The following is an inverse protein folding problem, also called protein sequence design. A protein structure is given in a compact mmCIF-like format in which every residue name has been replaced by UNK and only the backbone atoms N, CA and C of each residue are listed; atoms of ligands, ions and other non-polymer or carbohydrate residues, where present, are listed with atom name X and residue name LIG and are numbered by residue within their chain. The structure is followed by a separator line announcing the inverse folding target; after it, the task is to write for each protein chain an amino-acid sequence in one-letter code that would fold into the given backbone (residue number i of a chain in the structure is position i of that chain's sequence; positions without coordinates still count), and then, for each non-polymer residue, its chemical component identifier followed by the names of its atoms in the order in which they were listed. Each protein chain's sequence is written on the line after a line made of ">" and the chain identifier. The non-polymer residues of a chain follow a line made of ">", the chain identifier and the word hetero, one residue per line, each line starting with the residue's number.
data_IF_222893627235
#
_entry.id   IF_222893627235
#
_cell.length_a   1.000
_cell.length_b   1.000
_cell.length_c   1.000
_cell.angle_alpha   90.00
_cell.angle_beta   90.00
_cell.angle_gamma   90.00
#
_symmetry.space_group_name_H-M   'P 1'
#
loop_
_entity.id
_entity.type
_entity.pdbx_description
1 polymer ?
#
# COMPACT_ATOMS: atom_id res chain seq x y z
N UNK A 1 -32.13 5.12 -8.10
CA UNK A 1 -31.11 4.38 -8.51
C UNK A 1 -31.03 3.41 -8.77
N UNK A 2 -31.34 2.72 -9.83
CA UNK A 2 -31.24 1.28 -9.43
C UNK A 2 -30.14 0.85 -9.84
N UNK A 3 -28.91 -0.65 -9.43
CA UNK A 3 -27.65 -0.94 -9.81
C UNK A 3 -27.15 -1.05 -11.18
N UNK A 4 -28.15 -0.98 -12.11
CA UNK A 4 -27.51 -0.48 -13.87
C UNK A 4 -27.11 0.76 -14.08
N UNK A 5 -28.39 1.77 -13.56
CA UNK A 5 -28.03 2.97 -13.43
C UNK A 5 -26.70 3.29 -12.60
N UNK A 6 -26.91 2.68 -11.86
CA UNK A 6 -24.96 2.82 -10.89
C UNK A 6 -24.03 2.81 -11.60
N UNK A 7 -23.73 1.71 -12.14
CA UNK A 7 -22.87 1.17 -13.00
C UNK A 7 -22.33 2.02 -14.22
N UNK A 8 -23.29 2.42 -14.69
CA UNK A 8 -23.55 3.15 -16.01
C UNK A 8 -22.67 4.56 -15.53
N UNK A 9 -23.55 5.63 -14.49
CA UNK A 9 -23.23 6.27 -14.10
C UNK A 9 -21.51 6.47 -13.45
N UNK A 10 -20.59 5.45 -12.27
CA UNK A 10 -20.00 5.51 -12.74
C UNK A 10 -18.79 5.00 -13.37
N UNK A 11 -19.18 4.71 -14.46
CA UNK A 11 -18.36 4.06 -15.60
C UNK A 11 -18.54 5.02 -16.79
N UNK A 12 -19.15 6.12 -16.73
CA UNK A 12 -18.89 7.01 -17.28
C UNK A 12 -17.78 8.08 -16.13
N UNK A 13 -18.31 8.71 -14.83
CA UNK A 13 -17.40 9.69 -14.38
C UNK A 13 -15.72 8.72 -14.16
N UNK A 14 -15.43 7.58 -14.34
CA UNK A 14 -14.62 6.90 -14.33
C UNK A 14 -13.34 7.62 -15.41
N UNK A 15 -14.31 6.93 -16.51
CA UNK A 15 -13.73 6.51 -17.78
C UNK A 15 -13.41 8.22 -18.58
N UNK A 16 -14.19 9.05 -18.34
CA UNK A 16 -14.63 10.20 -18.91
C UNK A 16 -15.49 10.51 -20.13
N UNK A 17 -16.01 9.30 -20.81
CA UNK A 17 -16.66 9.34 -22.08
C UNK A 17 -17.61 8.51 -22.13
N UNK A 18 -18.61 8.66 -22.71
CA UNK A 18 -19.64 7.05 -23.15
C UNK A 18 -19.38 6.58 -23.52
N UNK A 19 -17.95 6.44 -25.00
CA UNK A 19 -17.74 5.26 -25.41
C UNK A 19 -16.56 4.27 -24.52
N UNK A 20 -16.15 5.10 -23.95
CA UNK A 20 -15.07 3.91 -22.72
C UNK A 20 -15.78 3.69 -22.12
N UNK A 21 -16.96 3.74 -21.24
CA UNK A 21 -18.06 3.43 -20.38
C UNK A 21 -18.59 2.53 -21.11
N UNK A 22 -19.06 2.41 -22.65
CA UNK A 22 -19.59 1.44 -22.92
C UNK A 22 -18.52 0.02 -23.74
N UNK A 23 -17.11 0.42 -23.73
CA UNK A 23 -16.35 -0.71 -23.78
C UNK A 23 -16.12 -1.24 -23.04
N UNK A 24 -16.08 -0.37 -21.49
CA UNK A 24 -15.80 -1.04 -20.39
C UNK A 24 -16.76 -2.06 -19.58
N UNK A 25 -17.90 -1.75 -20.09
CA UNK A 25 -18.91 -2.20 -19.59
C UNK A 25 -19.61 -3.12 -20.53
N UNK A 26 -18.67 -3.67 -21.61
CA UNK A 26 -19.43 -4.67 -22.56
C UNK A 26 -20.77 -4.47 -23.34
N UNK A 27 -21.37 -2.72 -23.80
CA UNK A 27 -22.45 -2.80 -24.01
C UNK A 27 -22.17 -1.75 -25.18
N UNK A 28 -23.52 -1.36 -26.20
CA UNK A 28 -23.45 -0.37 -27.21
C UNK A 28 -23.27 0.95 -26.75
N UNK A 29 -22.55 1.93 -27.09
CA UNK A 29 -22.72 3.74 -26.53
C UNK A 29 -23.97 3.83 -26.54
N UNK A 30 -25.17 3.32 -27.69
CA UNK A 30 -26.54 3.87 -27.37
C UNK A 30 -26.80 3.17 -26.56
N UNK A 31 -26.76 2.34 -25.98
CA UNK A 31 -27.33 1.94 -24.26
C UNK A 31 -27.07 2.64 -23.18
N UNK A 32 -25.60 2.69 -23.33
CA UNK A 32 -25.04 3.69 -22.77
C UNK A 32 -25.46 5.23 -22.53
N UNK A 33 -26.27 5.80 -23.37
CA UNK A 33 -26.36 7.09 -23.66
C UNK A 33 -28.11 7.41 -23.22
N UNK A 34 -28.86 6.01 -23.16
CA UNK A 34 -30.24 5.95 -22.93
C UNK A 34 -30.62 6.10 -21.14
N UNK A 35 -29.83 4.33 -21.00
CA UNK A 35 -29.20 4.89 -19.46
C UNK A 35 -29.38 5.77 -18.44
N UNK A 36 -28.10 6.49 -19.11
CA UNK A 36 -27.47 8.02 -18.60
C UNK A 36 -29.11 9.31 -18.61
N UNK A 37 -29.66 9.23 -19.60
CA UNK A 37 -30.90 10.00 -20.20
C UNK A 37 -31.99 9.43 -19.37
N UNK A 38 -32.29 8.30 -18.86
CA UNK A 38 -33.03 8.09 -18.60
C UNK A 38 -33.00 8.25 -16.73
N UNK A 39 -31.89 8.27 -16.24
CA UNK A 39 -31.25 8.43 -15.05
C UNK A 39 -31.49 9.47 -14.59
N UNK A 40 -30.87 10.57 -15.99
CA UNK A 40 -30.91 12.10 -15.37
C UNK A 40 -32.51 12.67 -15.47
N UNK A 41 -33.31 11.64 -16.33
CA UNK A 41 -35.01 12.48 -16.39
C UNK A 41 -35.90 11.93 -14.81
N UNK A 42 -35.21 10.37 -14.25
CA UNK A 42 -35.31 10.45 -13.31
C UNK A 42 -34.99 10.95 -11.85
N UNK A 43 -33.65 11.71 -11.66
CA UNK A 43 -33.44 12.25 -10.65
C UNK A 43 -33.90 13.60 -11.09
N UNK A 44 -34.45 14.42 -12.16
CA UNK A 44 -34.72 15.75 -12.38
C UNK A 44 -33.37 16.60 -12.18
N UNK A 45 -32.42 15.91 -12.56
CA UNK A 45 -30.79 17.02 -12.79
C UNK A 45 -29.87 16.39 -13.59
N UNK A 46 -29.13 16.86 -14.52
CA UNK A 46 -28.13 16.45 -15.07
C UNK A 46 -27.03 16.19 -14.01
N UNK A 47 -26.33 14.68 -14.97
CA UNK A 47 -24.93 14.23 -13.64
C UNK A 47 -23.96 14.40 -14.77
N UNK A 48 -24.10 14.94 -16.19
CA UNK A 48 -23.14 15.42 -16.64
C UNK A 48 -23.34 16.43 -17.53
N UNK A 49 -22.77 17.30 -17.96
CA UNK A 49 -22.62 18.30 -18.39
C UNK A 49 -21.67 18.21 -19.95
N UNK A 50 -22.38 18.92 -20.90
CA UNK A 50 -21.24 18.92 -22.52
C UNK A 50 -20.92 20.18 -22.15
N UNK A 51 -19.38 20.04 -22.62
CA UNK A 51 -18.60 21.98 -22.87
C UNK A 51 -18.22 21.39 -23.99
N UNK A 52 -17.74 21.99 -25.00
CA UNK A 52 -16.91 21.80 -26.25
C UNK A 52 -17.24 20.06 -26.69
N UNK A 53 -18.10 19.26 -26.41
CA UNK A 53 -18.45 17.96 -27.16
C UNK A 53 -17.87 17.02 -26.04
N UNK A 54 -17.31 17.03 -24.88
CA UNK A 54 -17.25 16.91 -23.76
C UNK A 54 -17.43 16.72 -22.92
N UNK A 55 -17.75 15.50 -22.23
CA UNK A 55 -18.45 15.17 -20.36
C UNK A 55 -17.54 15.95 -19.56
N UNK A 56 -18.57 16.50 -18.41
CA UNK A 56 -17.94 17.03 -17.71
C UNK A 56 -18.80 16.58 -16.24
N UNK A 57 -18.85 15.98 -15.35
CA UNK A 57 -19.45 15.55 -14.19
C UNK A 57 -20.07 17.16 -13.67
N UNK A 58 -21.01 16.73 -13.25
CA UNK A 58 -21.61 18.07 -12.35
C UNK A 58 -21.49 17.94 -10.81
N UNK A 59 -22.09 19.63 -10.36
CA UNK A 59 -21.90 19.01 -8.74
C UNK A 59 -22.46 18.29 -8.18
N UNK A 60 -23.49 17.91 -8.67
CA UNK A 60 -24.24 17.17 -8.15
C UNK A 60 -24.02 15.50 -8.23
N UNK A 61 -23.36 15.49 -9.69
CA UNK A 61 -22.38 14.32 -9.53
C UNK A 61 -21.18 13.90 -8.55
N UNK A 62 -20.91 14.86 -8.33
CA UNK A 62 -19.25 14.70 -7.84
C UNK A 62 -19.83 14.47 -6.47
N UNK A 63 -21.36 15.05 -5.89
CA UNK A 63 -21.37 14.82 -4.57
C UNK A 63 -22.14 13.53 -4.18
N UNK A 64 -22.22 12.60 -5.27
CA UNK A 64 -23.34 11.36 -5.51
C UNK A 64 -21.75 10.29 -5.49
N UNK A 65 -21.06 10.69 -6.44
CA UNK A 65 -20.05 9.81 -6.93
C UNK A 65 -18.97 8.66 -5.87
N UNK A 66 -18.92 9.44 -4.63
CA UNK A 66 -18.21 8.99 -3.38
C UNK A 66 -19.00 7.94 -2.69
N UNK A 67 -20.52 8.08 -2.65
CA UNK A 67 -21.31 7.09 -2.08
C UNK A 67 -21.60 5.82 -3.32
N UNK A 68 -21.38 6.61 -4.74
CA UNK A 68 -21.86 5.35 -5.75
C UNK A 68 -20.78 4.34 -6.03
N UNK A 69 -19.44 5.08 -5.94
CA UNK A 69 -18.05 4.57 -6.00
C UNK A 69 -17.89 3.16 -4.73
N UNK A 70 -18.29 3.91 -3.48
CA UNK A 70 -18.27 2.58 -2.86
C UNK A 70 -19.29 1.59 -2.84
N UNK A 71 -20.67 1.79 -2.90
CA UNK A 71 -21.76 0.75 -3.69
C UNK A 71 -21.08 0.32 -4.60
N UNK A 72 -20.61 0.56 -5.50
CA UNK A 72 -20.02 -0.37 -6.41
C UNK A 72 -18.81 -1.39 -6.28
N UNK A 73 -18.01 -1.06 -5.29
CA UNK A 73 -17.02 -1.76 -4.72
C UNK A 73 -17.81 -2.68 -3.72
N UNK A 74 -18.53 -2.70 -3.02
CA UNK A 74 -19.26 -3.49 -2.51
C UNK A 74 -20.02 -4.61 -3.31
N UNK A 75 -20.75 -4.10 -4.40
CA UNK A 75 -20.99 -5.18 -5.09
C UNK A 75 -20.39 -5.64 -6.39
N UNK A 76 -18.94 -5.17 -6.26
CA UNK A 76 -17.89 -5.90 -6.54
C UNK A 76 -17.31 -7.00 -5.67
N UNK A 77 -17.38 -7.05 -4.72
CA UNK A 77 -16.85 -7.85 -3.15
C UNK A 77 -17.97 -8.76 -3.06
N UNK A 78 -19.09 -8.42 -3.62
CA UNK A 78 -20.33 -9.44 -3.25
C UNK A 78 -19.91 -10.42 -4.14
N UNK A 79 -19.59 -10.09 -5.48
CA UNK A 79 -19.83 -10.95 -7.05
C UNK A 79 -18.48 -11.72 -6.64
N UNK A 80 -17.45 -11.08 -6.47
CA UNK A 80 -16.29 -12.18 -5.37
C UNK A 80 -16.08 -12.87 -4.87
N UNK A 81 -17.17 -12.73 -3.77
CA UNK A 81 -17.44 -13.56 -2.75
C UNK A 81 -18.36 -14.96 -3.24
N UNK A 82 -19.08 -14.36 -4.04
CA UNK A 82 -20.07 -15.29 -4.60
C UNK A 82 -18.78 -17.05 -5.61
N UNK A 83 -18.52 -16.06 -6.03
CA UNK A 83 -17.44 -16.75 -6.96
C UNK A 83 -15.93 -17.30 -6.34
N UNK A 84 -15.90 -16.83 -5.28
CA UNK A 84 -14.57 -17.24 -4.81
C UNK A 84 -15.20 -18.90 -3.66
N UNK A 85 -16.98 -18.95 -3.75
CA UNK A 85 -17.57 -19.99 -2.71
C UNK A 85 -17.60 -21.20 -3.21
N UNK A 86 -17.06 -21.27 -5.10
CA UNK A 86 -16.72 -22.29 -5.59
C UNK A 86 -15.20 -22.77 -4.97
N UNK A 87 -15.12 -24.59 -4.80
CA UNK A 87 -14.32 -25.18 -4.24
C UNK A 87 -12.86 -24.96 -5.12
N UNK A 88 -12.87 -24.35 -5.82
CA UNK A 88 -11.38 -23.89 -6.53
C UNK A 88 -10.66 -23.07 -5.41
N UNK A 89 -9.54 -23.04 -5.32
CA UNK A 89 -8.82 -22.26 -4.50
C UNK A 89 -8.28 -20.69 -5.49
N UNK A 90 -9.31 -20.17 -5.88
CA UNK A 90 -9.07 -19.01 -6.67
C UNK A 90 -9.27 -17.65 -6.57
N UNK A 91 -8.55 -16.73 -6.81
CA UNK A 91 -9.27 -15.44 -5.97
C UNK A 91 -8.41 -14.43 -6.41
N UNK A 92 -9.31 -13.29 -6.28
CA UNK A 92 -8.21 -12.26 -6.48
C UNK A 92 -8.20 -11.95 -4.51
N UNK A 93 -6.66 -11.62 -4.17
CA UNK A 93 -6.39 -10.44 -3.39
C UNK A 93 -5.93 -9.23 -3.20
N UNK A 94 -6.20 -8.61 -2.71
CA UNK A 94 -6.07 -6.85 -2.76
C UNK A 94 -5.12 -6.36 -1.84
N UNK A 95 -3.65 -6.43 -1.92
CA UNK A 95 -2.68 -6.14 -0.43
C UNK A 95 -2.22 -4.44 -0.85
N UNK A 96 -2.88 -3.96 0.40
CA UNK A 96 -1.99 -2.42 0.63
C UNK A 96 -0.71 -3.14 1.34
N UNK A 97 0.17 -2.17 1.06
CA UNK A 97 1.53 -2.16 1.78
C UNK A 97 2.24 -0.69 2.01
N UNK A 98 3.16 -0.96 3.07
CA UNK A 98 4.17 0.49 3.51
C UNK A 98 5.18 0.33 1.91
N UNK A 99 5.25 1.79 1.32
CA UNK A 99 6.13 1.52 0.13
C UNK A 99 7.33 0.77 -0.08
N UNK A 100 7.99 0.92 1.02
CA UNK A 100 9.41 -0.19 1.08
C UNK A 100 9.25 -1.14 1.06
N UNK A 101 7.97 -1.76 1.63
CA UNK A 101 8.42 -3.26 1.54
C UNK A 101 7.78 -4.25 0.29
N UNK A 102 6.94 -2.87 -0.38
CA UNK A 102 6.86 -3.41 -1.64
C UNK A 102 8.44 -3.62 -2.99
N UNK A 103 9.21 -3.17 -2.10
CA UNK A 103 10.79 -3.41 -3.32
C UNK A 103 11.12 -4.70 -2.90
N UNK A 104 10.98 -5.67 -2.09
CA UNK A 104 11.55 -7.04 -1.70
C UNK A 104 10.15 -7.47 -0.62
N UNK A 105 9.80 -7.68 0.49
CA UNK A 105 9.30 -7.99 1.30
C UNK A 105 8.00 -8.71 0.49
N UNK A 106 7.12 -7.50 -0.29
CA UNK A 106 6.24 -8.46 -0.91
C UNK A 106 5.59 -8.97 -2.30
N UNK A 107 6.81 -8.74 -2.90
CA UNK A 107 7.30 -9.33 -4.46
C UNK A 107 7.47 -10.85 -4.11
N UNK A 108 8.34 -11.24 -3.03
CA UNK A 108 8.69 -12.37 -2.30
C UNK A 108 7.20 -13.16 -1.89
N UNK A 109 6.64 -12.81 -0.83
CA UNK A 109 5.83 -12.88 -0.56
C UNK A 109 4.46 -13.62 -1.65
N UNK A 110 4.30 -12.68 -2.28
CA UNK A 110 3.34 -13.09 -3.86
C UNK A 110 3.64 -13.81 -4.35
N UNK A 111 4.69 -13.78 -4.76
CA UNK A 111 5.32 -14.69 -5.81
C UNK A 111 5.60 -16.34 -4.82
N UNK A 112 6.17 -17.05 -3.73
CA UNK A 112 6.40 -17.65 -3.03
C UNK A 112 4.28 -18.01 -2.95
N UNK A 113 3.57 -17.57 -2.48
CA UNK A 113 1.92 -17.84 -2.12
C UNK A 113 1.56 -18.38 -3.47
N UNK A 114 1.86 -17.75 -4.88
CA UNK A 114 1.50 -17.77 -6.49
C UNK A 114 2.14 -19.28 -6.32
N UNK A 115 2.88 -20.13 -6.15
CA UNK A 115 3.80 -20.91 -6.58
C UNK A 115 2.85 -22.12 -5.91
N UNK A 116 1.87 -21.85 -4.79
CA UNK A 116 1.56 -23.23 -4.41
C UNK A 116 0.14 -22.55 -4.69
N UNK A 117 -0.27 -21.68 -5.27
CA UNK A 117 -1.92 -21.27 -5.43
C UNK A 117 -1.85 -20.23 -6.39
N UNK A 118 -1.74 -21.28 -7.86
CA UNK A 118 -1.88 -21.26 -9.33
C UNK A 118 -3.13 -20.05 -9.86
N UNK A 119 -4.04 -20.33 -9.00
CA UNK A 119 -5.48 -19.52 -8.87
C UNK A 119 -5.15 -18.22 -8.19
N UNK A 120 -4.61 -18.08 -7.94
CA UNK A 120 -4.39 -16.75 -6.55
C UNK A 120 -3.95 -15.62 -8.10
N UNK A 121 -4.77 -14.53 -7.53
CA UNK A 121 -4.60 -13.04 -8.32
C UNK A 121 -4.25 -11.87 -7.22
N UNK A 122 -3.21 -10.88 -7.45
CA UNK A 122 -2.66 -9.97 -6.67
C UNK A 122 -3.25 -8.85 -6.93
N UNK A 123 -3.49 -7.50 -6.60
CA UNK A 123 -3.22 -6.46 -6.57
C UNK A 123 -2.82 -5.43 -5.71
N UNK A 124 -1.84 -4.89 -5.98
CA UNK A 124 -0.67 -4.25 -4.39
C UNK A 124 -0.52 -3.18 -4.82
N UNK A 125 -0.94 -2.14 -3.56
CA UNK A 125 -0.96 -0.43 -3.43
C UNK A 125 0.51 -0.61 -2.48
N UNK A 126 0.71 0.67 -2.94
CA UNK A 126 1.63 1.59 -2.16
C UNK A 126 0.97 2.42 -1.09
N UNK A 127 0.64 2.34 0.55
CA UNK A 127 -0.34 3.48 1.60
C UNK A 127 0.99 3.61 2.70
N UNK A 128 0.49 4.87 2.68
CA UNK A 128 1.40 5.27 4.54
C UNK A 128 -0.05 4.52 5.31
N UNK A 129 0.30 4.39 6.68
CA UNK A 129 -0.69 3.61 7.18
C UNK A 129 -1.59 3.91 7.49
N UNK A 130 -1.83 5.22 8.12
CA UNK A 130 -3.79 5.99 8.32
C UNK A 130 -4.57 5.52 6.86
N UNK A 131 -3.91 5.97 5.75
CA UNK A 131 -4.56 5.68 4.20
C UNK A 131 -4.91 4.45 3.99
N UNK A 132 -3.74 3.65 4.48
CA UNK A 132 -3.94 1.80 4.72
C UNK A 132 -4.98 1.50 5.56
N UNK A 133 -5.21 1.94 6.33
CA UNK A 133 -6.35 1.69 7.48
C UNK A 133 -8.07 2.07 6.50
N UNK A 134 -8.17 3.11 6.38
CA UNK A 134 -9.29 3.83 5.14
C UNK A 134 -9.44 2.95 4.22
N UNK A 135 -8.64 2.52 3.47
CA UNK A 135 -8.45 1.32 2.30
C UNK A 135 -9.03 -0.30 2.61
N UNK A 136 -8.79 -0.29 4.17
CA UNK A 136 -9.06 -1.77 4.66
C UNK A 136 -10.70 -1.33 5.43
N UNK A 137 -10.92 0.10 5.66
CA UNK A 137 -12.14 0.23 6.21
C UNK A 137 -13.43 0.19 4.87
N UNK A 138 -13.19 1.17 3.77
CA UNK A 138 -13.86 0.91 2.24
C UNK A 138 -13.95 0.19 1.55
N UNK A 139 -12.71 -1.17 1.86
CA UNK A 139 -12.78 -2.67 1.08
C UNK A 139 -12.23 -2.42 0.28
N UNK A 140 -11.67 -1.43 -0.46
CA UNK A 140 -10.83 -1.40 -1.34
C UNK A 140 -9.44 -2.03 -1.46
N UNK A 141 -9.19 -2.37 -0.27
CA UNK A 141 -8.11 -3.33 0.03
C UNK A 141 -8.31 -4.79 1.20
N UNK A 142 -7.87 -6.13 1.10
CA UNK A 142 -8.31 -6.59 1.64
C UNK A 142 -7.30 -7.00 2.68
N UNK A 143 -6.17 -6.70 2.77
CA UNK A 143 -4.98 -6.98 4.09
C UNK A 143 -4.20 -5.86 3.67
N UNK A 144 -3.31 -5.58 4.69
CA UNK A 144 -2.26 -4.43 5.05
C UNK A 144 -0.86 -5.31 5.79
N UNK A 145 -0.22 -4.54 5.20
CA UNK A 145 1.37 -4.94 5.71
C UNK A 145 2.31 -3.47 5.93
N UNK A 146 2.36 -3.55 7.26
CA UNK A 146 2.89 -2.18 7.58
C UNK A 146 4.08 -2.37 8.72
N UNK A 147 4.58 -1.38 9.17
CA UNK A 147 6.14 -1.11 9.95
C UNK A 147 4.47 -0.74 11.80
N UNK A 148 4.17 -0.64 11.40
CA UNK A 148 2.78 0.40 12.39
C UNK A 148 1.96 -0.30 12.96
N UNK A 149 1.97 -0.77 14.20
CA UNK A 149 0.47 -1.36 14.26
C UNK A 149 -0.22 -0.42 15.44
N UNK A 150 -1.40 0.11 15.56
CA UNK A 150 -2.12 0.91 16.16
C UNK A 150 -3.38 0.32 16.98
N UNK A 151 -3.97 0.07 17.81
CA UNK A 151 -5.20 -0.66 18.74
C UNK A 151 -6.15 0.02 17.77
N UNK A 152 -7.19 -0.85 17.01
CA UNK A 152 -8.71 -0.14 16.24
C UNK A 152 -9.47 -1.51 16.75
N UNK A 153 -10.74 -1.15 16.94
CA UNK A 153 -11.57 -2.00 17.27
C UNK A 153 -11.96 -2.96 16.39
N UNK A 154 -11.80 -2.25 14.98
CA UNK A 154 -12.45 -3.01 13.32
C UNK A 154 -11.18 -3.71 12.97
N UNK A 155 -10.27 -3.60 13.00
CA UNK A 155 -8.65 -3.78 12.55
C UNK A 155 -7.87 -5.24 13.47
N UNK A 156 -7.04 -5.86 13.31
CA UNK A 156 -6.19 -6.54 14.06
C UNK A 156 -4.75 -6.54 13.18
N UNK A 157 -3.65 -6.62 13.98
CA UNK A 157 -2.37 -6.07 13.54
C UNK A 157 -1.81 -7.35 14.33
N UNK A 158 -1.11 -7.89 13.37
CA UNK A 158 -0.49 -9.34 13.82
C UNK A 158 1.02 -9.00 13.83
N UNK A 159 1.83 -9.43 14.31
CA UNK A 159 3.40 -9.03 14.27
C UNK A 159 3.97 -10.05 13.15
N UNK A 160 4.51 -10.00 12.16
CA UNK A 160 4.60 -11.15 11.05
C UNK A 160 6.65 -11.71 11.01
N UNK A 161 7.32 -10.20 11.38
CA UNK A 161 8.84 -10.13 11.07
C UNK A 161 9.07 -8.96 12.04
N UNK A 162 9.86 -9.63 12.85
CA UNK A 162 11.11 -9.14 14.12
C UNK A 162 12.02 -7.71 12.89
N UNK A 163 12.04 -6.94 13.29
CA UNK A 163 13.26 -5.98 12.59
C UNK A 163 13.81 -4.81 13.35
N UNK A 164 14.51 -4.55 12.90
CA UNK A 164 15.69 -3.31 13.69
C UNK A 164 16.36 -2.17 12.54
N UNK A 165 16.65 -1.22 13.11
CA UNK A 165 17.35 -0.19 12.39
C UNK A 165 18.68 -0.49 12.20
N UNK A 166 18.91 -0.45 10.95
CA UNK A 166 20.35 -0.96 10.42
C UNK A 166 21.15 0.55 10.26
N UNK A 167 22.43 0.70 9.65
CA UNK A 167 23.19 1.63 9.44
C UNK A 167 23.45 1.52 7.91
N UNK A 168 23.05 2.04 6.93
CA UNK A 168 23.58 2.03 5.62
C UNK A 168 25.03 3.01 5.40
N UNK A 169 25.72 1.82 4.20
CA UNK A 169 27.23 2.89 4.30
C UNK A 169 27.24 2.68 3.03
N UNK A 170 28.68 3.12 2.28
CA UNK A 170 29.22 2.43 0.97
C UNK A 170 30.35 2.45 1.23
N UNK A 171 30.94 1.81 -0.22
CA UNK A 171 32.58 2.03 -0.32
C UNK A 171 33.54 2.92 0.57
N UNK A 172 32.77 4.58 0.74
CA UNK A 172 33.50 5.29 0.89
C UNK A 172 33.57 5.43 2.79
N UNK A 173 32.25 4.90 3.22
CA UNK A 173 32.49 5.17 4.70
C UNK A 173 32.42 3.46 5.44
N UNK A 174 33.10 3.14 5.68
CA UNK A 174 33.05 1.87 6.13
C UNK A 174 33.83 1.38 7.82
N UNK A 175 33.46 0.86 8.20
CA UNK A 175 33.54 0.58 9.61
C UNK A 175 33.83 -0.82 9.50
N UNK A 176 34.92 -1.16 10.86
CA UNK A 176 35.37 -2.36 10.65
C UNK A 176 34.52 -3.06 11.99
N UNK A 177 33.53 -3.06 12.53
CA UNK A 177 32.99 -3.39 13.40
C UNK A 177 31.56 -3.71 12.86
N UNK A 178 31.06 -4.80 13.26
CA UNK A 178 29.96 -5.68 12.87
C UNK A 178 28.67 -4.66 13.64
N UNK A 179 28.84 -4.42 14.34
CA UNK A 179 27.50 -3.41 15.33
C UNK A 179 28.18 -2.33 15.49
N UNK A 180 27.15 -1.19 15.19
CA UNK A 180 27.87 -0.07 15.30
C UNK A 180 26.77 0.65 16.75
N UNK A 181 27.81 2.05 17.33
CA UNK A 181 26.84 2.46 18.46
C UNK A 181 26.73 3.66 18.10
N UNK A 182 25.63 4.39 18.46
CA UNK A 182 25.78 6.07 17.75
C UNK A 182 26.86 7.23 18.20
N UNK A 183 27.88 6.95 18.90
CA UNK A 183 29.50 7.61 19.14
C UNK A 183 30.06 6.90 17.82
N UNK A 184 29.98 6.13 17.14
CA UNK A 184 30.99 5.43 15.44
C UNK A 184 30.60 6.31 14.94
N UNK A 185 29.03 6.65 14.82
CA UNK A 185 28.69 7.77 13.75
C UNK A 185 28.27 8.92 13.74
N UNK A 186 29.54 9.68 15.05
CA UNK A 186 29.67 11.01 15.37
C UNK A 186 30.29 11.51 14.28
N UNK A 187 30.19 12.75 13.41
CA UNK A 187 30.52 13.83 12.72
C UNK A 187 30.64 12.86 11.32
N UNK A 188 30.32 12.05 11.31
CA UNK A 188 29.97 11.15 10.01
C UNK A 188 28.50 11.99 9.13
N UNK A 189 28.34 12.62 7.87
CA UNK A 189 27.54 13.09 6.90
C UNK A 189 26.47 12.46 7.33
N UNK A 190 24.95 12.32 7.66
CA UNK A 190 24.22 12.06 7.28
C UNK A 190 23.27 11.97 5.95
N UNK A 191 22.56 11.12 5.81
CA UNK A 191 21.13 11.44 4.24
C UNK A 191 20.44 10.94 5.24
N UNK A 192 19.70 11.76 6.14
CA UNK A 192 18.02 11.88 6.45
C UNK A 192 16.92 11.23 5.74
N UNK A 193 16.23 10.31 6.40
CA UNK A 193 15.34 10.38 5.92
C UNK A 193 13.60 10.66 6.64
N UNK A 194 12.62 11.14 5.79
CA UNK A 194 11.36 11.96 6.41
C UNK A 194 10.44 10.83 6.45
N UNK A 195 9.32 10.49 7.24
CA UNK A 195 8.40 9.73 6.85
C UNK A 195 7.82 9.39 8.46
N UNK A 196 6.90 8.58 9.01
CA UNK A 196 6.54 7.78 10.24
C UNK A 196 7.29 7.30 10.45
N UNK A 197 7.97 5.96 9.84
CA UNK A 197 9.32 5.20 10.51
C UNK A 197 10.67 6.15 11.08
N UNK A 198 10.55 7.30 10.79
CA UNK A 198 11.91 8.46 11.29
C UNK A 198 11.41 9.04 12.13
N UNK A 199 10.27 9.23 12.76
CA UNK A 199 10.23 9.53 13.65
C UNK A 199 10.56 8.76 15.11
N UNK A 200 10.26 7.66 14.84
CA UNK A 200 10.63 6.28 16.03
C UNK A 200 12.03 6.76 15.93
N UNK A 201 12.89 6.66 15.15
CA UNK A 201 14.28 6.68 14.63
C UNK A 201 14.84 8.31 15.46
N UNK A 202 14.49 9.30 14.92
CA UNK A 202 14.64 10.77 15.92
C UNK A 202 14.16 10.83 17.03
N UNK A 203 13.30 10.15 17.39
CA UNK A 203 12.69 10.01 19.27
C UNK A 203 13.99 9.62 19.40
N UNK A 204 14.53 8.36 19.09
CA UNK A 204 15.36 7.31 19.89
C UNK A 204 17.38 8.39 19.87
N UNK A 205 17.32 9.00 18.51
CA UNK A 205 18.35 10.01 18.74
C UNK A 205 18.18 11.13 19.54
N UNK A 206 17.07 11.86 20.03
CA UNK A 206 17.19 12.98 21.02
C UNK A 206 17.51 12.12 22.24
N UNK A 207 16.52 10.96 22.93
CA UNK A 207 16.82 10.34 24.10
C UNK A 207 18.52 9.84 24.30
N UNK A 208 18.91 9.99 23.15
CA UNK A 208 20.37 9.25 23.56
C UNK A 208 21.13 10.63 23.20
N UNK A 209 20.52 11.68 23.25
CA UNK A 209 21.47 13.13 22.94
C UNK A 209 22.35 13.03 21.56
N UNK A 210 21.96 12.84 20.54
CA UNK A 210 22.50 12.18 19.31
C UNK A 210 22.19 13.29 18.33
N UNK A 211 23.09 14.05 17.55
CA UNK A 211 22.74 15.10 16.78
C UNK A 211 23.05 14.48 15.65
N UNK A 212 22.74 13.84 14.57
CA UNK A 212 22.85 13.66 13.03
C UNK A 212 23.55 14.79 12.38
N UNK A 213 25.11 14.76 11.75
CA UNK A 213 25.31 16.09 10.89
C UNK A 213 24.58 15.95 10.05
N UNK A 214 23.06 15.98 9.29
CA UNK A 214 22.24 16.15 8.06
C UNK A 214 23.05 16.74 7.12
N UNK A 215 23.37 15.98 6.02
CA UNK A 215 24.01 16.93 4.53
C UNK A 215 22.88 17.09 3.77
N UNK A 216 21.55 16.26 3.90
CA UNK A 216 20.44 15.97 3.04
C UNK A 216 19.53 15.35 4.02
N UNK A 217 17.76 15.52 3.70
CA UNK A 217 17.10 14.61 3.99
C UNK A 217 15.91 14.62 3.07
N UNK A 218 15.13 13.33 2.86
CA UNK A 218 14.26 12.87 1.77
C UNK A 218 13.53 12.09 1.88
N UNK A 219 12.35 12.14 1.57
CA UNK A 219 11.37 11.29 1.42
C UNK A 219 11.41 9.93 1.12
N UNK A 220 11.86 10.03 0.48
CA UNK A 220 12.70 9.01 -0.72
C UNK A 220 13.09 8.03 0.21
N UNK A 221 12.95 6.58 0.44
CA UNK A 221 14.37 5.87 0.71
C UNK A 221 15.17 5.38 -0.32
N UNK A 222 14.67 5.09 -1.74
CA UNK A 222 15.56 5.11 -3.19
C UNK A 222 16.78 6.10 -3.11
N UNK A 223 15.49 7.42 -3.29
CA UNK A 223 17.02 8.84 -2.70
C UNK A 223 17.69 8.33 -2.07
N UNK A 224 17.41 8.22 -0.83
CA UNK A 224 18.60 8.00 0.32
C UNK A 224 19.68 7.02 0.05
N UNK A 225 19.35 5.73 -0.16
CA UNK A 225 19.81 4.85 -0.90
C UNK A 225 21.12 5.56 -1.90
N UNK A 226 20.88 5.95 -2.86
CA UNK A 226 21.41 6.69 -3.94
C UNK A 226 22.30 7.46 -3.38
N UNK A 227 22.38 8.39 -2.40
CA UNK A 227 22.57 9.59 -1.52
C UNK A 227 24.14 9.04 -1.81
N UNK A 228 23.52 7.46 -0.70
CA UNK A 228 24.73 6.72 0.17
C UNK A 228 25.62 6.19 -0.89
N UNK A 229 25.12 5.53 -1.71
CA UNK A 229 25.58 4.65 -2.82
C UNK A 229 26.67 5.61 -3.26
N UNK A 230 26.40 7.08 -3.94
CA UNK A 230 27.46 8.37 -4.01
C UNK A 230 28.34 8.85 -3.28
N UNK A 231 28.36 8.08 -1.68
CA UNK A 231 29.67 8.82 -0.83
C UNK A 231 28.90 10.23 -0.31
N UNK A 232 27.42 10.46 -0.22
CA UNK A 232 27.66 11.91 0.29
C UNK A 232 27.43 11.72 1.82
N UNK A 233 27.23 10.34 2.55
CA UNK A 233 27.05 10.13 3.76
C UNK A 233 26.80 8.62 3.99
N UNK A 234 25.88 8.56 5.12
CA UNK A 234 25.25 6.96 5.75
C UNK A 234 24.34 7.79 5.90
N UNK A 235 23.16 6.39 5.93
CA UNK A 235 21.94 6.34 6.23
C UNK A 235 21.48 5.86 7.40
N UNK A 236 20.44 5.83 7.85
CA UNK A 236 19.63 4.55 9.26
C UNK A 236 18.27 4.52 8.85
N UNK A 237 18.34 2.73 8.36
CA UNK A 237 17.33 2.92 7.59
C UNK A 237 16.68 1.53 8.37
N UNK A 238 15.16 0.95 8.26
CA UNK A 238 14.85 -0.44 8.86
C UNK A 238 15.89 -1.09 7.95
N UNK A 239 15.75 -2.28 8.42
CA UNK A 239 16.69 -3.82 7.68
C UNK A 239 16.31 -4.18 6.50
N UNK A 240 15.10 -3.98 6.44
CA UNK A 240 14.19 -4.83 5.28
C UNK A 240 14.33 -4.32 4.16
N UNK A 241 14.44 -2.49 4.26
CA UNK A 241 14.36 -1.67 2.91
C UNK A 241 15.95 -1.95 2.86
N UNK A 242 16.74 -1.54 4.03
CA UNK A 242 18.06 -1.58 3.37
C UNK A 242 18.73 -2.53 2.75
N UNK A 243 18.19 -3.70 3.24
CA UNK A 243 18.92 -5.11 2.18
C UNK A 243 18.14 -5.12 1.11
N UNK A 244 17.00 -4.79 0.86
CA UNK A 244 16.48 -4.39 -0.19
C UNK A 244 17.21 -3.38 -1.30
N UNK A 245 17.62 -2.29 -0.96
CA UNK A 245 18.34 -1.13 -1.74
C UNK A 245 20.02 -1.43 -1.64
N UNK A 246 20.68 -2.24 -0.86
CA UNK A 246 22.21 -2.56 -0.81
C UNK A 246 22.77 -3.74 -0.68
N UNK A 247 23.83 -3.97 -1.26
CA UNK A 247 24.50 -5.15 -0.70
C UNK A 247 24.82 -5.12 0.65
N UNK A 248 24.81 -6.46 1.18
CA UNK A 248 24.71 -6.72 2.89
C UNK A 248 25.88 -6.07 3.22
N UNK A 249 27.22 -5.89 2.43
CA UNK A 249 28.12 -5.45 3.14
C UNK A 249 28.40 -4.15 3.51
N UNK A 250 27.41 -3.81 3.26
CA UNK A 250 27.60 -2.01 3.55
C UNK A 250 26.67 -1.98 4.42
N UNK A 251 26.19 -2.43 5.52
CA UNK A 251 25.06 -2.51 5.78
C UNK A 251 25.43 -3.37 7.68
N UNK A 252 25.34 -2.39 8.44
CA UNK A 252 25.74 -2.92 9.96
C UNK A 252 24.71 -2.39 11.26
N UNK A 253 24.37 -3.27 11.40
CA UNK A 253 23.67 -3.07 12.91
C UNK A 253 24.00 -1.96 14.24
N UNK A 254 22.68 -1.40 14.35
CA UNK A 254 22.66 -0.44 15.22
C UNK A 254 22.10 -0.85 16.52
N UNK A 255 23.40 -0.79 17.39
CA UNK A 255 23.36 -1.07 19.07
C UNK A 255 22.08 -0.29 19.49
N UNK A 256 21.28 -0.84 20.42
CA UNK A 256 20.20 -0.27 20.71
C UNK A 256 19.19 0.27 20.35
N UNK A 257 19.08 0.33 19.04
CA UNK A 257 18.11 0.91 18.22
C UNK A 257 16.50 0.36 18.60
N UNK A 258 15.97 1.17 18.31
CA UNK A 258 14.49 0.63 18.52
C UNK A 258 13.86 -0.67 17.55
N UNK A 259 13.04 -1.16 17.63
CA UNK A 259 12.44 -2.13 16.75
C UNK A 259 11.47 -1.55 15.73
N UNK A 260 11.75 -2.12 14.71
CA UNK A 260 10.71 -2.06 13.59
C UNK A 260 10.09 -2.92 13.15
N UNK A 261 9.44 -3.52 13.22
CA UNK A 261 8.81 -4.71 13.69
C UNK A 261 7.49 -4.44 12.12
N UNK A 262 7.39 -5.79 11.25
CA UNK A 262 6.14 -5.62 10.26
C UNK A 262 5.26 -6.48 10.64
N UNK A 263 4.15 -5.63 10.63
CA UNK A 263 2.47 -6.39 10.80
C UNK A 263 1.70 -6.41 9.56
N UNK A 264 1.28 -8.14 9.63
CA UNK A 264 -0.12 -8.25 8.81
C UNK A 264 -1.41 -7.45 9.36
N UNK A 265 -1.76 -6.65 8.95
CA UNK A 265 -3.29 -6.02 9.35
C UNK A 265 -4.48 -6.16 8.23
N UNK A 266 -5.22 -6.74 9.68
CA UNK A 266 -6.23 -7.49 9.16
C UNK A 266 -7.63 -6.68 9.63
N UNK A 267 -8.93 -6.72 9.04
CA UNK A 267 -10.24 -6.00 9.03
C UNK A 267 -11.05 -7.54 10.11
N UNK A 268 -11.13 -6.88 11.06
CA UNK A 268 -11.80 -8.25 12.09
C UNK A 268 -13.66 -8.62 11.59
N UNK A 269 -14.09 -7.85 10.76
CA UNK A 269 -15.78 -7.80 10.78
C UNK A 269 -16.08 -8.04 9.41
N UNK A 270 -15.04 -8.86 8.44
CA UNK A 270 -15.20 -8.51 7.04
C UNK A 270 -14.75 -10.66 6.95
N UNK A 271 -16.04 -11.35 6.52
CA UNK A 271 -15.62 -12.27 6.19
C UNK A 271 -14.95 -12.33 4.92
N UNK A 272 -13.57 -13.47 5.32
CA UNK A 272 -12.85 -14.26 4.03
C UNK A 272 -12.98 -14.88 3.02
N UNK A 273 -13.02 -14.81 1.93
CA UNK A 273 -12.58 -15.96 1.13
C UNK A 273 -12.09 -17.05 1.86
N UNK A 274 -11.53 -18.08 1.30
CA UNK A 274 -11.07 -19.73 0.68
C UNK A 274 -9.44 -19.34 0.64
N UNK A 275 -9.34 -18.43 -0.34
CA UNK A 275 -7.78 -18.39 -0.59
C UNK A 275 -7.36 -16.79 -0.02
N UNK A 276 -8.09 -16.04 0.70
CA UNK A 276 -7.86 -14.83 1.44
C UNK A 276 -7.19 -15.78 2.83
N UNK A 277 -7.97 -16.92 3.47
CA UNK A 277 -7.93 -17.36 4.59
C UNK A 277 -6.68 -18.16 4.53
N UNK A 278 -6.18 -18.93 3.33
CA UNK A 278 -5.21 -19.47 3.14
C UNK A 278 -3.76 -18.92 3.15
N UNK A 279 -3.71 -17.53 2.42
CA UNK A 279 -3.15 -16.30 2.16
C UNK A 279 -2.45 -15.72 3.83
N UNK A 280 -3.65 -15.60 4.79
CA UNK A 280 -2.96 -15.08 5.75
C UNK A 280 -2.38 -16.14 6.75
N UNK A 281 -2.89 -17.38 6.85
CA UNK A 281 -2.07 -18.62 7.56
C UNK A 281 -0.86 -18.32 7.04
N UNK A 282 -0.84 -18.53 5.31
CA UNK A 282 0.60 -18.59 4.90
C UNK A 282 1.65 -17.07 5.16
N UNK A 283 1.07 -16.13 5.50
CA UNK A 283 1.73 -15.08 5.63
C UNK A 283 2.30 -15.20 7.61
N UNK A 284 1.22 -15.77 8.18
CA UNK A 284 1.39 -16.32 9.07
C UNK A 284 2.80 -17.10 9.83
N UNK A 285 3.06 -18.02 8.81
CA UNK A 285 3.82 -19.14 9.04
C UNK A 285 5.04 -19.40 7.61
N UNK A 286 4.95 -18.13 7.47
CA UNK A 286 6.34 -17.75 6.40
C UNK A 286 7.29 -17.68 7.12
N UNK A 287 8.38 -18.45 6.19
CA UNK A 287 10.00 -18.35 7.05
C UNK A 287 10.60 -16.90 6.09
N UNK A 288 10.09 -15.39 6.80
CA UNK A 288 11.38 -14.24 6.11
C UNK A 288 12.43 -14.44 6.79
N UNK A 289 13.50 -14.13 5.54
CA UNK A 289 14.63 -14.20 5.61
C UNK A 289 15.31 -12.71 5.76
N UNK A 290 15.57 -11.85 6.71
CA UNK A 290 16.31 -10.72 6.99
C UNK A 290 17.92 -11.29 6.09
#
# INVERSE_FOLDING_TARGET
>A
MKTRQLEVFHAIYTKGTITEAASFLNVSQPSISKVLAHTESQLGFLLFSRIKGRLFPTPEADAIFLKADKINTDLNQLKELTENMSSKPSGLIRLGCAPTLGLDLIPTLVSDFSSINPGARFETHAYHFDEMIDHLRDGSIDFGIAFEAKEFEDVECIRILEGNFVVLGSKDYLFSKNILTLKDLKNIPFVGIEGPLSEKLYSYFSQKRFTPNFITKTDSYLMAASYVKKGLGISVLDQISASSLNSSKFIWNLKEAPSCDVYLVIPKNISKSHIQENFISFTLSHNYKL
#
